data_IF_688396741196
#
_entry.id   IF_688396741196
#
_cell.length_a   1.000
_cell.length_b   1.000
_cell.length_c   1.000
_cell.angle_alpha   90.00
_cell.angle_beta   90.00
_cell.angle_gamma   90.00
#
_symmetry.space_group_name_H-M   'P 1'
#
loop_
_entity.id
_entity.type
_entity.pdbx_description
1 polymer ?
#
# COMPACT_ATOMS: atom_id res chain seq x y z
N UNK A 1 8.10 1.05 12.13
CA UNK A 1 9.51 1.44 11.46
C UNK A 1 10.71 0.38 11.32
N UNK A 2 11.91 1.09 10.92
CA UNK A 2 12.87 -0.36 10.36
C UNK A 2 14.40 0.24 10.66
N UNK A 3 15.13 -0.57 11.11
CA UNK A 3 16.67 -0.40 10.85
C UNK A 3 17.35 -1.14 9.52
N UNK A 4 17.93 0.26 9.07
CA UNK A 4 18.53 0.06 7.82
C UNK A 4 20.11 0.12 8.01
N UNK A 5 21.01 -0.54 7.76
CA UNK A 5 22.49 -0.06 7.43
C UNK A 5 23.15 -0.33 6.67
N UNK A 6 23.83 0.57 6.19
CA UNK A 6 24.59 0.97 4.75
C UNK A 6 26.03 1.20 5.12
N UNK A 7 26.47 0.28 4.38
CA UNK A 7 28.11 0.57 3.89
C UNK A 7 27.73 1.28 2.75
N UNK A 8 29.19 2.20 2.44
CA UNK A 8 29.23 2.91 1.21
C UNK A 8 30.73 3.45 1.18
N UNK A 9 31.10 3.09 0.09
CA UNK A 9 32.89 3.21 -0.18
C UNK A 9 33.16 2.84 -1.27
N UNK A 10 34.56 2.65 -1.29
CA UNK A 10 35.09 2.30 -2.47
C UNK A 10 35.29 0.82 -2.87
N UNK A 11 34.74 0.04 -1.89
CA UNK A 11 34.55 -1.84 -2.26
C UNK A 11 33.40 -1.69 -2.85
N UNK A 12 32.10 -0.57 -2.91
CA UNK A 12 30.79 -0.75 -3.42
C UNK A 12 30.02 -0.13 -1.96
N UNK A 13 28.62 -0.64 -2.36
CA UNK A 13 27.97 -0.16 -1.09
C UNK A 13 26.77 -2.06 -0.97
N UNK A 14 26.96 -2.03 0.35
CA UNK A 14 26.01 -3.45 1.25
C UNK A 14 25.10 -2.57 1.90
N UNK A 15 23.73 -2.47 2.01
CA UNK A 15 22.63 -2.59 3.27
C UNK A 15 22.21 -3.69 3.43
N UNK A 16 21.56 -3.94 4.65
CA UNK A 16 20.68 -4.73 5.20
C UNK A 16 19.25 -4.16 5.93
N UNK A 17 18.60 -4.91 6.41
CA UNK A 17 17.16 -4.38 6.60
C UNK A 17 16.12 -4.88 7.43
N UNK A 18 15.58 -5.15 8.53
CA UNK A 18 15.05 -5.81 8.91
C UNK A 18 13.64 -5.93 7.94
N UNK A 19 12.56 -6.80 8.25
CA UNK A 19 11.12 -6.93 7.63
C UNK A 19 10.16 -6.75 8.15
N UNK A 20 10.22 -5.86 9.26
CA UNK A 20 9.11 -6.29 9.99
C UNK A 20 8.32 -4.81 10.12
N UNK A 21 6.98 -4.65 9.54
CA UNK A 21 5.79 -3.87 9.76
C UNK A 21 4.59 -3.72 11.12
N UNK A 22 4.52 -2.84 11.70
CA UNK A 22 3.63 -2.16 12.23
C UNK A 22 2.68 -1.41 11.71
N UNK A 23 1.55 -1.70 11.80
CA UNK A 23 0.39 -1.15 11.32
C UNK A 23 -0.48 -0.60 12.72
N UNK A 24 -0.59 0.71 12.88
CA UNK A 24 -1.63 0.70 14.36
C UNK A 24 -2.21 1.70 13.63
N UNK A 25 -3.74 0.95 14.78
CA UNK A 25 -4.57 1.72 14.26
C UNK A 25 -5.42 2.53 15.74
N UNK A 26 -5.72 3.49 15.87
CA UNK A 26 -6.10 4.26 17.15
C UNK A 26 -6.01 6.33 17.25
N UNK A 27 -6.19 6.67 17.97
CA UNK A 27 -6.34 8.15 17.80
C UNK A 27 -4.49 8.37 17.94
N UNK A 28 -4.82 9.74 17.70
CA UNK A 28 -2.97 10.03 17.05
C UNK A 28 -2.64 10.30 18.52
N UNK A 29 -3.16 10.95 19.75
CA UNK A 29 -2.77 11.13 20.81
C UNK A 29 -1.97 9.95 21.81
N UNK A 30 -2.77 8.87 21.55
CA UNK A 30 -2.21 7.69 21.60
C UNK A 30 -1.07 6.79 20.83
N UNK A 31 -1.27 7.11 20.04
CA UNK A 31 0.12 6.31 19.03
C UNK A 31 1.03 7.01 19.30
N UNK A 32 1.32 8.16 19.50
CA UNK A 32 2.46 9.37 20.30
C UNK A 32 2.82 8.93 21.66
N UNK A 33 1.97 8.66 21.93
CA UNK A 33 2.37 8.22 23.29
C UNK A 33 2.90 6.08 23.32
N UNK A 34 2.60 5.79 22.37
CA UNK A 34 2.77 4.37 22.53
C UNK A 34 4.10 4.67 21.54
N UNK A 35 4.42 5.01 20.74
CA UNK A 35 5.38 5.25 19.61
C UNK A 35 6.68 5.60 20.60
N UNK A 36 6.48 6.72 21.57
CA UNK A 36 7.40 7.31 22.45
C UNK A 36 8.22 6.65 23.58
N UNK A 37 7.19 5.35 24.13
CA UNK A 37 7.88 4.34 25.01
C UNK A 37 8.56 3.47 24.01
N UNK A 38 7.65 2.92 22.83
CA UNK A 38 8.54 1.57 21.99
C UNK A 38 10.00 2.46 21.66
N UNK A 39 9.97 3.88 20.80
CA UNK A 39 11.15 4.03 20.65
C UNK A 39 12.28 4.65 21.17
N UNK A 40 11.89 4.72 22.77
CA UNK A 40 12.97 4.65 23.72
C UNK A 40 13.80 3.45 24.44
N UNK A 41 12.57 2.48 23.85
CA UNK A 41 12.86 1.05 24.35
C UNK A 41 12.57 0.62 25.52
N UNK A 42 11.46 1.18 26.36
CA UNK A 42 10.41 0.91 27.10
C UNK A 42 9.75 -0.07 27.15
N UNK A 43 9.66 -0.71 26.07
CA UNK A 43 9.07 -1.70 25.11
C UNK A 43 9.80 -2.59 24.56
N UNK A 44 10.38 -4.16 25.44
CA UNK A 44 11.15 -4.72 24.79
C UNK A 44 10.75 -5.74 23.94
N UNK A 45 9.48 -6.20 23.99
CA UNK A 45 9.23 -7.88 23.45
C UNK A 45 7.58 -7.53 23.22
N UNK A 46 7.31 -8.20 22.28
CA UNK A 46 6.04 -8.35 21.33
C UNK A 46 4.94 -7.96 22.56
N UNK A 47 5.04 -9.30 23.53
CA UNK A 47 3.33 -9.26 24.42
C UNK A 47 3.48 -7.44 25.15
N UNK A 48 4.67 -7.29 25.62
CA UNK A 48 4.52 -5.91 25.82
C UNK A 48 4.08 -4.67 24.91
N UNK A 49 4.17 -5.17 23.97
CA UNK A 49 3.82 -3.93 22.86
C UNK A 49 2.44 -4.37 22.67
N UNK A 50 1.64 -5.06 21.87
CA UNK A 50 0.29 -5.59 22.55
C UNK A 50 -0.11 -5.21 23.64
N UNK A 51 -0.08 -5.02 25.30
CA UNK A 51 -0.47 -5.14 26.21
C UNK A 51 -0.53 -3.49 26.25
N UNK A 52 0.75 -2.95 25.93
CA UNK A 52 0.71 -1.18 25.94
C UNK A 52 -0.46 -0.96 24.88
N UNK A 53 -0.35 -1.38 23.60
CA UNK A 53 -1.02 -0.87 22.66
C UNK A 53 -2.60 -1.04 23.11
N UNK A 54 -2.81 -2.15 23.90
CA UNK A 54 -4.42 -2.50 24.67
C UNK A 54 -4.58 -1.22 25.72
N UNK A 55 -4.01 -1.00 26.37
CA UNK A 55 -3.82 -0.16 27.31
C UNK A 55 -4.58 1.67 26.79
N UNK A 56 -4.26 1.76 25.40
CA UNK A 56 -3.99 2.53 24.77
C UNK A 56 -5.07 2.85 24.10
N UNK A 57 -5.77 2.09 24.05
CA UNK A 57 -7.17 1.81 23.08
C UNK A 57 -6.47 1.52 21.27
N UNK A 58 -5.44 1.09 21.25
CA UNK A 58 -4.69 1.39 19.74
C UNK A 58 -4.83 -0.62 19.50
N UNK A 59 -5.28 -0.98 18.32
CA UNK A 59 -4.74 -2.10 17.55
C UNK A 59 -3.74 -2.06 16.88
N UNK A 60 -3.48 -3.44 17.14
CA UNK A 60 -1.58 -3.21 16.19
C UNK A 60 -1.62 -4.40 15.35
N UNK A 61 -1.26 -4.67 14.10
CA UNK A 61 -0.75 -5.62 12.94
C UNK A 61 0.83 -5.61 13.11
N UNK A 62 1.41 -6.82 13.11
CA UNK A 62 2.61 -7.35 12.33
C UNK A 62 2.76 -8.00 11.39
N UNK A 63 3.51 -7.80 10.63
CA UNK A 63 3.99 -8.88 9.71
C UNK A 63 5.40 -8.59 9.19
N UNK A 64 6.35 -9.81 9.28
CA UNK A 64 7.57 -10.00 8.90
C UNK A 64 7.77 -9.64 6.81
N UNK A 65 7.27 -9.46 6.50
CA UNK A 65 7.28 -9.09 4.89
C UNK A 65 8.02 -8.34 4.23
N UNK A 66 8.24 -6.77 4.70
CA UNK A 66 8.10 -5.57 4.20
C UNK A 66 9.76 -5.59 3.65
N UNK A 67 9.33 -5.07 2.45
CA UNK A 67 10.92 -4.52 1.37
C UNK A 67 10.86 -3.19 1.65
N UNK A 68 12.16 -2.82 2.49
CA UNK A 68 12.71 -1.91 2.73
C UNK A 68 13.60 -1.65 1.98
N UNK A 69 14.54 -2.22 1.66
CA UNK A 69 15.89 -1.74 0.36
C UNK A 69 15.87 -2.37 -0.41
N UNK A 70 15.89 -2.05 -1.63
CA UNK A 70 15.44 -2.48 -2.93
C UNK A 70 17.03 -2.20 -3.91
N UNK A 71 16.88 -2.67 -5.01
CA UNK A 71 17.83 -2.30 -5.99
C UNK A 71 17.39 -1.38 -7.38
N UNK A 72 18.16 -0.20 -7.25
CA UNK A 72 17.77 0.60 -8.36
C UNK A 72 18.26 1.20 -9.44
N UNK A 73 18.83 0.33 -10.23
CA UNK A 73 19.94 0.61 -11.44
C UNK A 73 21.32 -0.11 -10.84
N UNK A 74 22.24 0.57 -10.87
CA UNK A 74 23.17 0.06 -10.38
C UNK A 74 23.52 0.55 -8.50
N UNK A 75 22.31 0.95 -8.11
CA UNK A 75 22.73 1.66 -6.28
C UNK A 75 21.72 1.12 -6.06
N UNK A 76 22.28 0.20 -3.91
CA UNK A 76 21.15 0.09 -3.43
C UNK A 76 20.28 0.98 -2.77
N UNK A 77 18.83 1.08 -2.85
CA UNK A 77 18.09 1.91 -2.31
C UNK A 77 17.62 1.39 -0.79
N UNK A 78 17.59 2.09 -0.09
CA UNK A 78 16.85 2.36 1.68
C UNK A 78 15.58 2.84 1.85
N UNK A 79 14.80 2.70 2.40
CA UNK A 79 14.03 3.80 2.75
C UNK A 79 13.19 3.54 4.07
N UNK A 80 13.53 4.62 5.51
CA UNK A 80 12.02 4.50 6.15
C UNK A 80 11.45 5.82 5.97
N UNK A 81 10.32 5.24 6.08
CA UNK A 81 8.75 6.00 6.52
C UNK A 81 8.20 6.39 7.31
N UNK A 82 7.63 7.99 7.86
CA UNK A 82 6.79 8.21 9.09
C UNK A 82 5.38 8.57 8.75
N UNK A 83 3.99 7.99 9.21
CA UNK A 83 3.27 8.84 8.62
C UNK A 83 3.25 10.12 9.48
N UNK A 84 2.59 11.03 9.36
CA UNK A 84 1.97 12.24 9.76
C UNK A 84 0.28 12.33 9.50
N UNK A 85 -0.46 13.07 10.68
CA UNK A 85 -2.18 12.86 10.59
C UNK A 85 -2.63 13.60 8.73
N UNK A 86 -1.59 13.84 7.80
CA UNK A 86 -1.98 14.12 6.33
C UNK A 86 -1.06 14.09 5.90
N UNK A 87 0.39 13.64 6.01
CA UNK A 87 0.94 13.30 4.83
C UNK A 87 2.13 11.91 5.36
N UNK A 88 2.92 11.42 4.39
CA UNK A 88 3.66 10.71 4.69
C UNK A 88 4.90 11.23 4.32
N UNK A 89 5.98 11.15 5.37
CA UNK A 89 7.27 11.35 5.67
C UNK A 89 8.12 10.64 5.09
N UNK A 90 9.19 10.29 3.72
CA UNK A 90 9.85 9.20 3.58
C UNK A 90 11.43 9.93 3.33
N UNK A 91 12.18 8.82 3.88
CA UNK A 91 13.50 9.23 3.71
C UNK A 91 14.04 8.41 3.57
N UNK A 92 14.50 8.59 2.55
CA UNK A 92 15.29 7.78 1.16
C UNK A 92 17.05 7.71 1.08
N UNK A 93 17.98 6.54 1.80
CA UNK A 93 19.54 7.02 0.86
C UNK A 93 19.21 5.90 -0.24
N UNK A 94 20.38 6.49 -0.70
CA UNK A 94 20.97 5.51 -2.46
C UNK A 94 22.22 5.53 -2.18
N UNK A 95 22.76 4.40 -2.35
CA UNK A 95 24.06 4.05 -2.02
C UNK A 95 25.15 3.02 -3.11
N UNK A 96 25.96 3.93 -3.69
CA UNK A 96 26.80 3.04 -4.99
C UNK A 96 27.82 3.10 -4.28
N UNK A 97 29.36 2.93 -5.20
CA UNK A 97 30.90 2.46 -5.14
C UNK A 97 30.99 4.15 -5.41
N UNK A 98 31.53 4.96 -4.06
CA UNK A 98 31.74 5.82 -3.91
C UNK A 98 31.13 7.15 -4.06
N UNK A 99 29.81 6.90 -3.60
CA UNK A 99 29.10 7.84 -3.51
C UNK A 99 27.44 7.43 -2.35
N UNK A 100 27.10 8.15 -2.14
CA UNK A 100 25.80 7.75 -1.52
C UNK A 100 25.02 9.53 -1.75
N UNK A 101 23.46 8.77 -1.94
CA UNK A 101 22.40 10.50 -1.47
C UNK A 101 22.37 9.96 -0.21
N UNK A 102 21.03 10.81 0.72
CA UNK A 102 19.74 11.05 1.19
C UNK A 102 19.07 11.67 0.62
N UNK A 103 18.32 11.44 0.67
CA UNK A 103 17.09 12.41 0.50
C UNK A 103 15.59 12.01 0.91
N UNK A 104 14.84 13.30 1.26
CA UNK A 104 13.35 13.48 2.13
C UNK A 104 12.70 13.61 1.04
N UNK A 105 11.17 12.55 0.81
CA UNK A 105 10.30 13.02 0.01
C UNK A 105 9.04 13.29 0.83
N UNK A 106 8.17 14.51 0.43
CA UNK A 106 7.14 14.71 1.30
C UNK A 106 6.22 14.35 0.12
N UNK A 107 5.08 13.76 0.02
CA UNK A 107 4.17 13.04 -0.79
C UNK A 107 5.20 12.55 -2.53
N UNK A 108 5.17 13.43 -3.00
CA UNK A 108 6.05 13.07 -4.52
C UNK A 108 7.04 14.20 -4.84
N UNK A 109 7.47 14.95 -3.32
CA UNK A 109 8.48 16.13 -4.11
C UNK A 109 9.55 15.57 -3.25
N UNK A 110 10.87 16.22 -3.45
CA UNK A 110 12.44 15.60 -3.04
C UNK A 110 12.43 17.06 -2.07
N UNK A 111 12.06 17.06 -0.73
CA UNK A 111 12.63 18.41 0.10
C UNK A 111 13.73 18.98 0.56
N UNK A 112 15.09 17.74 0.17
CA UNK A 112 16.03 17.49 1.17
C UNK A 112 16.98 16.54 0.04
N UNK A 113 17.87 16.70 0.03
CA UNK A 113 18.93 16.09 -0.52
C UNK A 113 20.42 16.29 -0.15
N UNK A 114 21.17 15.37 0.35
CA UNK A 114 22.32 15.48 1.23
C UNK A 114 23.33 14.64 0.31
N UNK A 115 24.42 14.69 -0.15
CA UNK A 115 25.23 14.06 -0.70
C UNK A 115 26.64 13.45 -0.01
N UNK A 116 27.09 12.47 0.43
CA UNK A 116 28.68 12.29 0.43
C UNK A 116 29.16 10.98 -0.39
N UNK A 117 30.37 10.66 0.20
CA UNK A 117 30.92 9.49 -0.05
C UNK A 117 31.19 8.40 -0.01
N UNK A 118 31.34 8.23 1.14
CA UNK A 118 32.03 7.26 2.11
C UNK A 118 31.25 7.21 3.77
N UNK A 119 30.66 6.65 4.50
CA UNK A 119 29.70 6.53 4.90
C UNK A 119 29.50 5.22 6.18
N UNK A 120 29.13 4.81 7.11
CA UNK A 120 28.07 3.84 7.85
C UNK A 120 26.74 4.72 8.00
N UNK A 121 25.91 4.07 7.27
CA UNK A 121 24.23 5.00 7.78
C UNK A 121 23.80 4.13 8.41
N UNK A 122 22.86 4.70 9.59
CA UNK A 122 21.97 4.13 10.11
C UNK A 122 20.47 4.25 10.16
N UNK A 123 19.72 4.23 9.82
CA UNK A 123 17.99 4.72 9.60
C UNK A 123 17.51 3.87 10.87
N UNK A 124 17.02 4.77 11.65
CA UNK A 124 16.37 3.45 13.24
C UNK A 124 15.86 4.59 13.88
N UNK A 125 14.75 3.97 14.71
CA UNK A 125 14.22 4.63 15.82
C UNK A 125 15.59 4.78 16.87
N UNK A 126 15.35 5.52 17.47
CA UNK A 126 16.22 6.10 18.72
C UNK A 126 16.83 4.95 19.18
N UNK A 127 16.21 3.82 19.69
CA UNK A 127 16.96 3.33 20.66
C UNK A 127 17.36 2.13 19.48
N UNK A 128 16.99 1.69 18.71
CA UNK A 128 17.69 0.72 17.55
C UNK A 128 18.90 1.27 17.13
N UNK A 129 18.60 2.38 16.70
CA UNK A 129 20.24 2.80 16.24
C UNK A 129 20.99 2.95 17.06
N UNK A 130 20.89 3.18 18.27
CA UNK A 130 21.87 3.43 19.76
C UNK A 130 22.28 1.96 19.25
N UNK A 131 21.33 0.77 19.74
CA UNK A 131 21.98 -0.50 19.88
C UNK A 131 22.11 -0.62 18.64
N UNK A 132 22.36 -0.67 17.45
CA UNK A 132 23.49 -0.91 16.02
C UNK A 132 24.36 -0.21 16.20
N UNK A 133 24.72 1.18 16.48
CA UNK A 133 25.87 2.20 16.74
C UNK A 133 26.92 1.41 17.70
N UNK A 134 26.39 1.20 18.72
CA UNK A 134 27.44 0.37 19.69
C UNK A 134 27.75 -1.26 18.65
N UNK A 135 27.21 -2.00 18.60
CA UNK A 135 27.44 -3.13 17.63
C UNK A 135 28.48 -3.32 16.95
N UNK A 136 27.77 -1.94 16.06
CA UNK A 136 28.73 -1.91 14.64
C UNK A 136 30.47 -1.61 14.74
N UNK A 137 30.50 -0.51 16.40
CA UNK A 137 31.59 -0.17 16.45
C UNK A 137 32.64 -1.48 17.59
N UNK A 138 31.86 -2.26 17.63
CA UNK A 138 32.82 -3.62 18.33
C UNK A 138 33.23 -4.54 17.49
N UNK A 139 32.28 -4.58 16.07
CA UNK A 139 32.64 -5.69 15.33
C UNK A 139 33.03 -5.05 13.97
N UNK A 140 32.46 -4.08 13.20
CA UNK A 140 33.37 -4.11 12.34
C UNK A 140 34.82 -3.29 11.87
N UNK A 141 35.45 -3.57 10.93
CA UNK A 141 36.39 -3.25 10.78
C UNK A 141 36.42 -3.04 8.99
N UNK A 142 37.53 -2.04 8.16
CA UNK A 142 37.61 -1.42 7.31
C UNK A 142 38.18 -2.07 6.15
N UNK A 143 38.88 -3.19 6.42
CA UNK A 143 39.63 -4.41 5.48
C UNK A 143 38.38 -5.41 5.16
N UNK A 144 37.60 -5.74 5.85
CA UNK A 144 36.23 -6.52 5.46
C UNK A 144 35.99 -6.58 3.92
N UNK A 145 35.41 -7.67 3.50
CA UNK A 145 34.64 -7.83 2.33
C UNK A 145 33.53 -7.24 2.46
N UNK A 146 32.60 -7.12 1.55
CA UNK A 146 31.04 -6.43 1.22
C UNK A 146 29.94 -7.87 1.86
N UNK A 147 30.25 -9.00 1.13
CA UNK A 147 29.37 -10.06 1.79
C UNK A 147 30.01 -9.70 3.60
N UNK A 148 30.58 -9.87 4.16
CA UNK A 148 31.43 -10.21 5.18
C UNK A 148 30.78 -9.17 5.88
N UNK A 149 30.31 -7.63 5.61
CA UNK A 149 29.85 -6.51 6.26
C UNK A 149 28.47 -6.94 6.01
N UNK A 150 27.65 -7.27 4.74
CA UNK A 150 26.50 -7.78 4.87
C UNK A 150 26.04 -8.89 6.08
N UNK A 151 26.93 -10.17 6.51
CA UNK A 151 26.76 -11.31 7.20
C UNK A 151 26.96 -10.15 8.71
N UNK A 152 27.77 -9.47 9.29
CA UNK A 152 28.10 -8.82 10.30
C UNK A 152 26.73 -7.60 10.46
N UNK A 153 26.04 -6.92 9.42
CA UNK A 153 24.69 -6.30 9.48
C UNK A 153 23.56 -7.30 9.60
N UNK A 154 23.35 -8.55 9.38
CA UNK A 154 22.37 -9.40 9.45
C UNK A 154 22.51 -9.56 11.05
N UNK A 155 23.32 -10.07 11.50
CA UNK A 155 23.72 -10.13 13.10
C UNK A 155 23.33 -9.22 14.05
N UNK A 156 24.11 -7.92 13.41
CA UNK A 156 23.77 -6.88 14.45
C UNK A 156 22.08 -6.54 14.05
N UNK A 157 21.25 -6.91 13.42
CA UNK A 157 19.78 -6.49 12.85
C UNK A 157 19.42 -7.57 14.03
N UNK A 158 19.34 -8.89 14.16
CA UNK A 158 19.15 -9.59 14.67
C UNK A 158 19.17 -9.94 15.93
N UNK A 159 20.78 -9.23 16.63
CA UNK A 159 20.81 -8.63 18.07
C UNK A 159 20.01 -7.63 18.47
N UNK A 160 19.49 -7.00 17.64
CA UNK A 160 18.65 -5.50 18.04
C UNK A 160 16.87 -5.85 18.10
N UNK A 161 16.89 -7.13 17.30
CA UNK A 161 15.66 -7.84 16.97
C UNK A 161 15.38 -8.33 18.57
N UNK A 162 15.99 -8.72 19.29
CA UNK A 162 16.02 -9.51 20.20
C UNK A 162 15.73 -8.48 21.59
N UNK A 163 15.36 -7.13 21.15
CA UNK A 163 15.65 -5.95 22.68
C UNK A 163 14.51 -5.23 22.16
N UNK A 164 13.62 -4.97 21.04
CA UNK A 164 12.89 -4.55 20.95
C UNK A 164 12.07 -4.91 19.52
N UNK A 165 10.26 -4.66 19.93
CA UNK A 165 9.47 -5.32 19.19
C UNK A 165 9.40 -4.74 17.91
N UNK A 166 10.19 -3.47 17.86
CA UNK A 166 10.64 -2.58 16.68
C UNK A 166 10.48 -3.80 15.23
N UNK A 167 11.59 -4.30 15.29
CA UNK A 167 11.99 -5.33 14.38
C UNK A 167 12.08 -6.89 14.51
N UNK A 168 11.76 -7.49 13.27
CA UNK A 168 11.53 -8.96 13.00
C UNK A 168 12.54 -9.77 13.02
N UNK A 169 13.11 -11.03 12.94
CA UNK A 169 14.10 -11.93 12.95
C UNK A 169 14.61 -12.23 11.28
N UNK A 170 13.01 -11.56 10.49
CA UNK A 170 13.74 -11.55 9.10
C UNK A 170 14.31 -10.31 8.54
N UNK A 171 15.40 -10.29 7.22
CA UNK A 171 15.94 -9.74 6.73
C UNK A 171 16.40 -9.74 5.56
N UNK A 172 16.71 -8.61 4.67
CA UNK A 172 17.28 -8.68 3.47
C UNK A 172 18.79 -7.66 3.68
N UNK A 173 19.60 -8.51 2.49
CA UNK A 173 20.84 -7.81 2.02
C UNK A 173 21.12 -7.28 1.28
N UNK A 174 21.71 -6.83 -0.02
CA UNK A 174 22.15 -6.06 -0.82
C UNK A 174 23.23 -5.46 -0.98
N UNK A 175 23.75 -6.07 -2.24
CA UNK A 175 25.42 -5.68 -2.13
C UNK A 175 25.23 -4.91 -3.98
N UNK A 176 25.90 -3.85 -4.34
CA UNK A 176 26.22 -3.36 -5.12
C UNK A 176 27.46 -3.26 -5.39
N UNK A 177 28.14 -3.17 -6.44
CA UNK A 177 29.85 -3.03 -6.94
C UNK A 177 30.07 -2.23 -8.23
N UNK A 178 29.23 -1.58 -8.76
CA UNK A 178 29.74 -0.70 -10.15
C UNK A 178 31.36 -0.07 -9.72
N UNK A 179 32.22 0.28 -10.85
CA UNK A 179 33.55 0.79 -10.85
C UNK A 179 32.77 2.48 -11.28
N UNK A 180 32.62 3.09 -9.88
CA UNK A 180 32.54 4.61 -10.67
C UNK A 180 33.36 5.16 -9.15
N UNK A 181 34.03 6.54 -10.28
CA UNK A 181 34.92 7.35 -9.56
C UNK A 181 33.56 7.82 -8.80
N UNK A 182 34.11 8.83 -7.89
CA UNK A 182 33.30 9.79 -7.07
C UNK A 182 32.28 10.78 -7.58
N UNK A 183 33.01 11.28 -8.83
CA UNK A 183 32.10 12.07 -9.32
C UNK A 183 31.04 11.43 -10.71
N UNK A 184 31.60 10.52 -10.59
CA UNK A 184 29.94 9.48 -11.64
C UNK A 184 29.65 9.17 -10.66
N UNK A 185 29.83 8.41 -9.61
CA UNK A 185 28.75 8.53 -8.60
C UNK A 185 27.59 8.81 -8.34
N UNK A 186 27.97 10.87 -8.03
CA UNK A 186 27.27 11.69 -7.67
C UNK A 186 26.61 11.58 -9.11
N UNK A 187 27.00 11.72 -10.03
CA UNK A 187 25.88 12.29 -11.27
C UNK A 187 24.91 11.06 -11.70
N UNK A 188 25.50 9.60 -11.77
CA UNK A 188 24.53 8.61 -11.79
C UNK A 188 23.40 8.60 -10.24
N UNK A 189 23.82 9.03 -9.27
CA UNK A 189 23.14 9.22 -8.22
C UNK A 189 21.87 10.39 -8.42
N UNK A 190 22.07 11.03 -9.31
CA UNK A 190 21.45 12.04 -9.19
C UNK A 190 20.35 11.87 -10.19
N UNK A 191 21.12 11.39 -11.80
CA UNK A 191 20.05 10.90 -12.51
C UNK A 191 19.03 9.44 -11.81
N UNK A 192 19.73 8.53 -11.05
CA UNK A 192 18.80 7.20 -11.12
C UNK A 192 17.90 8.18 -10.15
N UNK A 193 17.97 9.16 -8.75
CA UNK A 193 17.20 9.69 -7.82
C UNK A 193 16.26 9.95 -8.32
N UNK A 194 16.49 10.86 -9.31
CA UNK A 194 15.24 12.07 -10.06
C UNK A 194 14.26 10.60 -10.81
N UNK A 195 14.85 9.70 -11.84
CA UNK A 195 14.03 8.54 -12.60
C UNK A 195 13.11 8.06 -11.50
N UNK A 196 13.60 7.68 -10.36
CA UNK A 196 13.24 6.47 -9.31
C UNK A 196 11.80 7.16 -8.66
N UNK A 197 11.99 9.07 -8.40
CA UNK A 197 10.77 9.61 -7.59
C UNK A 197 9.64 9.67 -8.63
N UNK A 198 10.23 9.65 -10.17
CA UNK A 198 9.12 10.19 -10.63
C UNK A 198 8.44 8.92 -11.36
N UNK A 199 8.97 7.70 -10.97
CA UNK A 199 8.17 6.30 -10.97
C UNK A 199 7.22 6.20 -10.16
N UNK A 200 7.86 5.98 -8.80
CA UNK A 200 7.43 6.29 -7.72
C UNK A 200 6.11 7.84 -7.43
N UNK A 201 5.98 8.31 -8.27
CA UNK A 201 4.91 9.55 -8.47
C UNK A 201 3.23 9.07 -9.41
N UNK A 202 4.27 8.60 -10.45
CA UNK A 202 3.28 7.99 -11.76
C UNK A 202 2.64 6.40 -11.10
N UNK A 203 3.35 5.72 -10.36
CA UNK A 203 2.88 4.61 -9.40
C UNK A 203 1.85 5.43 -8.02
N UNK A 204 1.82 6.02 -7.41
CA UNK A 204 1.12 6.85 -6.84
C UNK A 204 -0.07 7.43 -7.31
N UNK A 205 0.06 8.21 -8.58
CA UNK A 205 -1.31 8.47 -9.16
C UNK A 205 -1.90 7.82 -10.01
N UNK A 206 -1.41 6.54 -10.49
CA UNK A 206 -2.40 5.54 -10.33
C UNK A 206 -3.34 4.85 -9.40
N UNK A 207 -2.14 4.51 -8.36
CA UNK A 207 -3.29 3.92 -7.05
C UNK A 207 -4.42 4.54 -6.74
N UNK A 208 -4.04 6.37 -6.78
CA UNK A 208 -5.54 7.24 -6.30
C UNK A 208 -6.29 6.89 -7.12
N UNK A 209 -5.80 6.94 -9.15
CA UNK A 209 -6.90 6.83 -9.79
C UNK A 209 -7.99 5.55 -9.64
N UNK A 210 -7.43 4.02 -9.60
CA UNK A 210 -7.51 2.64 -8.93
C UNK A 210 -8.32 3.15 -7.45
N UNK A 211 -7.97 3.68 -6.59
CA UNK A 211 -8.89 3.69 -5.62
C UNK A 211 -10.19 4.56 -5.99
N UNK A 212 -9.92 5.78 -6.60
CA UNK A 212 -11.45 6.80 -6.82
C UNK A 212 -12.29 5.76 -7.31
N UNK A 213 -11.98 4.69 -8.41
CA UNK A 213 -12.85 3.44 -9.18
C UNK A 213 -13.30 2.33 -8.55
N UNK A 214 -12.83 2.13 -7.78
CA UNK A 214 -13.01 1.18 -6.75
C UNK A 214 -14.21 1.78 -5.25
N UNK A 215 -14.00 3.11 -5.04
CA UNK A 215 -14.86 3.53 -3.80
C UNK A 215 -16.35 3.60 -4.68
N UNK A 216 -16.12 4.02 -6.17
CA UNK A 216 -17.41 4.46 -6.68
C UNK A 216 -18.14 2.76 -6.83
N UNK A 217 -17.28 2.07 -7.57
CA UNK A 217 -17.62 0.47 -7.69
C UNK A 217 -18.71 -0.15 -6.22
N UNK A 218 -17.59 0.35 -5.24
CA UNK A 218 -18.35 -0.01 -3.75
C UNK A 218 -19.62 1.13 -3.50
N UNK A 219 -19.79 1.82 -4.22
CA UNK A 219 -20.73 2.74 -4.12
C UNK A 219 -22.22 2.42 -4.56
N UNK A 220 -21.66 2.01 -5.87
CA UNK A 220 -22.82 1.11 -6.74
C UNK A 220 -23.18 -0.03 -6.43
N UNK A 221 -22.12 -0.89 -5.98
CA UNK A 221 -23.13 -1.85 -5.32
C UNK A 221 -23.37 -1.90 -4.14
N UNK A 222 -23.59 -1.09 -3.26
CA UNK A 222 -24.59 -0.44 -1.78
C UNK A 222 -25.61 -0.08 -2.39
N UNK A 223 -26.14 0.17 -4.16
CA UNK A 223 -27.25 0.80 -4.23
C UNK A 223 -27.97 0.00 -4.94
N UNK A 224 -27.05 -1.39 -5.40
CA UNK A 224 -27.85 -2.59 -5.81
C UNK A 224 -29.44 -2.71 -5.38
N UNK A 225 -30.55 -3.05 -6.07
CA UNK A 225 -31.73 -2.92 -5.88
C UNK A 225 -32.13 -4.87 -5.32
N UNK A 226 -32.14 -5.02 -3.85
CA UNK A 226 -32.43 -6.40 -3.68
C UNK A 226 -33.76 -6.60 -3.46
N UNK A 227 -34.80 -5.65 -3.56
CA UNK A 227 -36.39 -5.69 -3.00
C UNK A 227 -36.62 -4.06 -3.73
N UNK A 228 -37.63 -4.03 -4.77
CA UNK A 228 -38.84 -3.31 -5.15
C UNK A 228 -39.18 -3.09 -6.36
N UNK A 229 -39.96 -2.20 -6.81
CA UNK A 229 -40.11 -1.48 -8.38
C UNK A 229 -38.77 -1.09 -9.10
N UNK A 230 -38.49 -1.60 -10.62
CA UNK A 230 -38.00 -1.21 -11.53
C UNK A 230 -38.63 -0.67 -12.40
N UNK A 231 -39.67 -0.80 -13.31
CA UNK A 231 -40.23 -0.20 -13.72
C UNK A 231 -41.27 -1.34 -14.61
N UNK A 232 -42.12 -0.87 -16.39
CA UNK A 232 -42.64 -1.38 -17.08
C UNK A 232 -42.43 -2.03 -18.51
N UNK A 233 -42.96 -3.07 -18.65
CA UNK A 233 -43.02 -3.75 -19.83
C UNK A 233 -43.22 -2.73 -21.11
N UNK A 234 -42.45 -2.24 -21.76
CA UNK A 234 -42.81 -1.03 -22.84
C UNK A 234 -42.91 -2.44 -24.62
N UNK A 235 -42.45 -3.06 -24.87
CA UNK A 235 -42.10 -4.02 -25.93
C UNK A 235 -41.88 -5.36 -25.39
N UNK A 236 -42.48 -6.37 -26.58
CA UNK A 236 -42.15 -7.65 -26.27
C UNK A 236 -42.05 -8.01 -27.53
N UNK A 237 -41.05 -8.97 -27.96
CA UNK A 237 -40.87 -9.93 -28.72
C UNK A 237 -40.35 -11.11 -28.38
N UNK A 238 -41.33 -12.29 -28.55
CA UNK A 238 -40.99 -13.89 -28.37
C UNK A 238 -40.94 -13.62 -26.88
N UNK A 239 -39.24 -14.29 -26.53
CA UNK A 239 -38.90 -13.98 -25.08
C UNK A 239 -38.53 -13.15 -24.71
N UNK A 240 -38.32 -11.98 -25.22
CA UNK A 240 -37.71 -11.04 -25.10
C UNK A 240 -38.64 -9.75 -25.01
N UNK A 241 -38.26 -9.18 -23.75
CA UNK A 241 -39.07 -7.90 -23.03
C UNK A 241 -38.20 -6.70 -22.96
N UNK A 242 -38.96 -5.58 -23.32
CA UNK A 242 -37.93 -4.01 -23.45
C UNK A 242 -38.54 -3.67 -22.16
N UNK A 243 -37.65 -3.40 -21.27
CA UNK A 243 -38.67 -3.38 -20.03
C UNK A 243 -37.87 -1.03 -19.64
N UNK A 244 -38.57 -0.63 -19.91
CA UNK A 244 -38.74 0.80 -19.27
C UNK A 244 -38.78 0.77 -18.04
N UNK A 245 -37.44 1.24 -17.59
CA UNK A 245 -37.19 1.55 -16.37
C UNK A 245 -38.02 2.75 -14.84
N UNK A 246 -38.03 2.55 -14.15
CA UNK A 246 -39.07 4.02 -13.39
C UNK A 246 -38.00 5.05 -13.33
N UNK A 247 -38.21 6.18 -12.49
CA UNK A 247 -37.22 7.03 -12.06
C UNK A 247 -36.12 7.34 -11.26
N UNK A 248 -36.09 5.92 -10.32
CA UNK A 248 -35.23 5.41 -9.16
C UNK A 248 -34.42 4.61 -10.04
N UNK A 249 -35.08 4.12 -10.87
CA UNK A 249 -33.97 2.82 -11.32
C UNK A 249 -33.17 3.06 -12.68
N UNK A 250 -31.71 2.53 -12.61
CA UNK A 250 -30.96 2.53 -13.44
C UNK A 250 -30.40 1.54 -13.60
N UNK A 251 -29.13 1.01 -14.86
CA UNK A 251 -28.44 -0.05 -15.47
C UNK A 251 -27.44 0.21 -15.86
N UNK A 252 -26.41 -0.36 -15.22
CA UNK A 252 -24.97 -1.41 -15.48
C UNK A 252 -24.62 -2.47 -16.34
N UNK A 253 -23.58 -2.72 -16.29
CA UNK A 253 -22.93 -3.97 -16.91
C UNK A 253 -22.29 -4.84 -15.99
N UNK A 254 -21.29 -5.61 -16.39
CA UNK A 254 -20.30 -6.28 -15.24
C UNK A 254 -19.26 -5.65 -14.86
N UNK A 255 -19.09 -4.60 -15.51
CA UNK A 255 -17.95 -3.68 -15.39
C UNK A 255 -18.43 -1.73 -15.01
N UNK A 256 -19.90 -1.95 -14.21
CA UNK A 256 -20.51 -1.05 -13.59
C UNK A 256 -20.35 0.71 -14.70
N UNK A 257 -19.93 0.07 -16.09
CA UNK A 257 -20.75 0.98 -17.40
C UNK A 257 -21.72 1.36 -17.44
N UNK A 258 -22.66 2.60 -17.34
CA UNK A 258 -24.09 2.79 -17.29
C UNK A 258 -24.70 2.44 -19.19
N UNK A 259 -25.37 1.33 -18.50
CA UNK A 259 -26.17 1.19 -19.77
C UNK A 259 -27.29 1.70 -19.91
N UNK A 260 -28.52 2.16 -18.97
CA UNK A 260 -29.57 3.30 -19.29
C UNK A 260 -29.73 3.64 -17.39
N UNK A 261 -30.06 5.22 -18.02
CA UNK A 261 -30.43 6.14 -17.27
C UNK A 261 -31.98 6.01 -16.45
N UNK A 262 -32.41 6.86 -15.47
CA UNK A 262 -33.59 6.55 -15.12
C UNK A 262 -34.30 6.75 -16.76
N UNK A 263 -35.58 5.97 -16.46
CA UNK A 263 -36.41 5.99 -17.71
C UNK A 263 -35.84 5.42 -19.22
N UNK A 264 -35.14 5.32 -19.26
CA UNK A 264 -33.96 4.49 -20.10
C UNK A 264 -34.67 3.09 -20.00
N UNK A 265 -34.47 1.83 -21.23
CA UNK A 265 -35.15 1.14 -21.57
C UNK A 265 -34.00 0.21 -21.45
N UNK A 266 -34.57 -1.07 -21.10
CA UNK A 266 -33.62 -2.66 -20.76
C UNK A 266 -33.78 -3.48 -21.43
N UNK A 267 -33.59 -4.84 -21.82
CA UNK A 267 -33.42 -6.12 -22.17
C UNK A 267 -33.74 -6.69 -21.13
N UNK A 268 -34.43 -7.69 -21.10
CA UNK A 268 -35.09 -8.80 -19.82
C UNK A 268 -35.43 -10.00 -20.79
N UNK A 269 -35.30 -11.03 -20.46
CA UNK A 269 -36.14 -12.48 -21.05
C UNK A 269 -36.87 -13.14 -19.98
N UNK A 270 -38.15 -13.72 -20.64
CA UNK A 270 -39.06 -13.97 -19.38
C UNK A 270 -39.62 -15.62 -20.50
N UNK A 271 -39.71 -16.80 -19.81
CA UNK A 271 -40.39 -18.15 -20.44
C UNK A 271 -41.23 -18.38 -20.34
N UNK A 272 -42.32 -17.34 -19.70
CA UNK A 272 -43.50 -17.43 -20.02
C UNK A 272 -44.19 -16.30 -20.90
N UNK A 273 -45.10 -17.10 -21.94
CA UNK A 273 -46.09 -16.25 -22.80
C UNK A 273 -46.85 -15.51 -22.06
N UNK A 274 -47.45 -15.36 -20.63
CA UNK A 274 -48.09 -14.46 -19.94
C UNK A 274 -47.41 -13.33 -19.25
N UNK A 275 -47.11 -12.39 -20.62
CA UNK A 275 -46.81 -11.00 -20.57
C UNK A 275 -47.45 -10.43 -21.55
N UNK A 276 -47.62 -8.96 -20.70
CA UNK A 276 -48.37 -8.30 -21.58
C UNK A 276 -47.54 -6.66 -21.48
N UNK A 277 -47.90 -5.75 -22.29
CA UNK A 277 -47.46 -4.24 -22.14
C UNK A 277 -48.15 -3.65 -21.14
N UNK A 278 -47.10 -2.89 -20.80
CA UNK A 278 -47.40 -2.49 -19.12
C UNK A 278 -47.46 -2.90 -17.84
N UNK A 279 -47.08 -4.48 -18.07
CA UNK A 279 -47.20 -5.11 -16.55
C UNK A 279 -45.86 -5.01 -15.96
N UNK A 280 -46.11 -4.80 -14.52
CA UNK A 280 -44.66 -4.06 -13.83
C UNK A 280 -43.55 -5.08 -13.66
N UNK A 281 -42.13 -4.74 -13.34
CA UNK A 281 -41.16 -5.50 -13.04
C UNK A 281 -41.08 -5.13 -11.84
N UNK A 282 -40.67 -5.95 -10.82
CA UNK A 282 -40.37 -6.24 -9.79
C UNK A 282 -38.77 -6.81 -9.03
N UNK A 283 -38.06 -6.41 -8.12
CA UNK A 283 -37.12 -7.39 -7.70
C UNK A 283 -38.05 -7.75 -5.92
N UNK A 284 -38.27 -9.25 -5.89
CA UNK A 284 -38.82 -9.91 -4.85
C UNK A 284 -37.91 -10.80 -4.30
N UNK A 285 -37.07 -10.78 -3.07
CA UNK A 285 -36.27 -11.74 -2.31
C UNK A 285 -35.55 -12.28 -3.61
N UNK A 286 -34.53 -11.03 -3.88
CA UNK A 286 -33.44 -11.03 -4.98
C UNK A 286 -33.98 -11.81 -6.34
N UNK A 287 -34.95 -11.77 -6.34
CA UNK A 287 -35.75 -12.61 -7.78
C UNK A 287 -36.52 -10.99 -8.28
N UNK A 288 -35.71 -11.28 -9.63
CA UNK A 288 -36.39 -10.41 -10.66
C UNK A 288 -37.50 -10.77 -11.14
N UNK A 289 -38.82 -10.52 -11.35
CA UNK A 289 -40.13 -10.98 -11.70
C UNK A 289 -41.08 -10.33 -12.40
N UNK A 290 -42.30 -10.71 -12.59
CA UNK A 290 -44.03 -9.51 -12.63
C UNK A 290 -44.57 -9.95 -11.92
N UNK A 291 -45.00 -8.51 -11.38
CA UNK A 291 -45.81 -8.11 -10.05
C UNK A 291 -46.75 -9.17 -9.78
N UNK A 292 -47.73 -9.20 -11.19
CA UNK A 292 -48.89 -9.82 -11.24
C UNK A 292 -48.83 -11.43 -11.36
N UNK A 293 -47.93 -11.99 -11.73
CA UNK A 293 -47.77 -13.64 -10.90
C UNK A 293 -46.54 -14.62 -10.73
N UNK A 294 -45.43 -13.31 -10.19
CA UNK A 294 -44.30 -14.24 -10.03
C UNK A 294 -43.77 -14.57 -11.01
N UNK A 295 -43.61 -14.55 -12.35
CA UNK A 295 -43.08 -15.21 -13.13
C UNK A 295 -41.48 -14.19 -13.37
N UNK A 296 -40.58 -15.02 -13.19
CA UNK A 296 -39.30 -15.23 -13.33
C UNK A 296 -38.69 -14.49 -14.26
N UNK A 297 -38.25 -13.61 -14.16
CA UNK A 297 -37.04 -12.53 -15.35
C UNK A 297 -35.07 -12.84 -15.28
N UNK A 298 -34.65 -12.54 -16.56
CA UNK A 298 -33.42 -13.20 -16.32
C UNK A 298 -32.79 -11.95 -17.32
N UNK A 299 -31.67 -11.28 -16.61
CA UNK A 299 -31.01 -10.22 -17.43
C UNK A 299 -29.62 -10.28 -17.19
N UNK A 300 -28.38 -9.74 -18.33
CA UNK A 300 -27.43 -9.44 -17.72
C UNK A 300 -27.14 -8.59 -17.73
N UNK A 301 -27.95 -7.62 -16.74
CA UNK A 301 -27.55 -5.89 -16.19
C UNK A 301 -27.19 -6.16 -14.92
N UNK A 302 -26.99 -5.03 -14.00
CA UNK A 302 -27.21 -4.47 -12.60
C UNK A 302 -27.81 -3.50 -12.52
N UNK A 303 -29.37 -3.90 -11.79
CA UNK A 303 -30.06 -2.97 -11.57
C UNK A 303 -29.70 -2.41 -10.44
N UNK A 304 -29.45 -0.58 -10.12
CA UNK A 304 -29.39 0.18 -9.22
C UNK A 304 -30.29 1.46 -8.99
N UNK A 305 -30.61 1.26 -7.55
CA UNK A 305 -31.26 2.86 -6.94
C UNK A 305 -30.10 4.20 -7.65
N UNK A 306 -30.91 5.07 -7.73
CA UNK A 306 -30.36 6.59 -7.70
C UNK A 306 -28.88 7.23 -6.64
#
# INVERSE_FOLDING_TARGET
MSLIIAYVGKKGCVMASDKRKIAYFGNKENLEALESELYNGEIATDEELYKRAKDFDISIKISDDGNKIDTVGNTVMGEVASKGAFETKRRRIYGTTNGYQIIEIIGSEIVSRSAGEKAIIIFGNNFAKKEAEALISKKWKSTLSLKYMGDIFKEIINEVSQKTPTLGDKFDVLIQQPKFTADEAQKYLNETIDQDVKVLAKIRQKLQEDLIEKSREIELASKIINEGDIGEVSSIEGNMLQVTLNDKTQAFDNNWRQLAKPKGKVIMFCETDDVKIGDKVVIENENLCLEKNKSNLSCNIILCNL
#
